data_IF_586586813936
#
_entry.id   IF_586586813936
#
_cell.length_a   1.000
_cell.length_b   1.000
_cell.length_c   1.000
_cell.angle_alpha   90.00
_cell.angle_beta   90.00
_cell.angle_gamma   90.00
#
_symmetry.space_group_name_H-M   'P 1'
#
loop_
_entity.id
_entity.type
_entity.pdbx_description
1 polymer ?
#
# COMPACT_ATOMS: atom_id res chain seq x y z
N UNK A 1 -2.97 -20.04 -46.81
CA UNK A 1 -2.17 -20.96 -45.90
C UNK A 1 -2.18 -19.73 -44.26
N UNK A 2 -3.02 -19.70 -43.45
CA UNK A 2 -3.57 -19.23 -42.63
C UNK A 2 -2.42 -18.93 -41.20
N UNK A 3 -2.06 -17.65 -41.63
CA UNK A 3 -1.54 -17.08 -40.28
C UNK A 3 -2.31 -15.87 -39.82
N UNK A 4 -3.25 -16.76 -38.89
CA UNK A 4 -3.78 -15.00 -38.30
C UNK A 4 -4.84 -15.68 -37.17
N UNK A 5 -3.87 -16.47 -36.14
CA UNK A 5 -4.22 -16.36 -35.06
C UNK A 5 -3.29 -15.95 -33.56
N UNK A 6 -3.29 -15.22 -33.91
CA UNK A 6 -2.63 -14.85 -32.63
C UNK A 6 -3.84 -14.02 -32.08
N UNK A 7 -4.38 -14.95 -30.85
CA UNK A 7 -5.46 -14.88 -29.87
C UNK A 7 -4.90 -13.78 -28.49
N UNK A 8 -5.70 -12.68 -28.66
CA UNK A 8 -5.00 -11.85 -27.83
C UNK A 8 -5.79 -12.15 -26.34
N UNK A 9 -4.80 -13.49 -25.54
CA UNK A 9 -4.77 -13.71 -24.38
C UNK A 9 -4.07 -12.52 -23.49
N UNK A 10 -5.32 -11.57 -23.43
CA UNK A 10 -5.28 -10.40 -22.04
C UNK A 10 -4.36 -11.38 -21.22
N UNK A 11 -3.35 -11.19 -20.67
CA UNK A 11 -2.52 -11.63 -19.74
C UNK A 11 -3.78 -11.35 -18.49
N UNK A 12 -4.35 -12.13 -17.83
CA UNK A 12 -5.31 -11.89 -16.82
C UNK A 12 -4.36 -11.34 -15.69
N UNK A 13 -4.45 -10.17 -15.23
CA UNK A 13 -3.71 -9.19 -14.71
C UNK A 13 -4.93 -9.67 -13.15
N UNK A 14 -3.85 -10.17 -12.09
CA UNK A 14 -4.24 -10.83 -10.98
C UNK A 14 -4.93 -9.03 -9.88
N UNK A 15 -6.05 -8.92 -8.83
CA UNK A 15 -6.18 -8.10 -8.61
C UNK A 15 -5.18 -6.96 -7.79
N UNK A 16 -4.34 -7.84 -7.19
CA UNK A 16 -3.30 -7.10 -6.63
C UNK A 16 -2.26 -6.70 -7.53
N UNK A 17 -1.69 -6.95 -8.76
CA UNK A 17 -1.37 -7.12 -9.68
C UNK A 17 -1.66 -5.68 -10.58
N UNK A 18 -3.12 -5.48 -10.81
CA UNK A 18 -3.92 -4.51 -10.90
C UNK A 18 -3.71 -3.21 -9.92
N UNK A 19 -3.94 -3.24 -8.56
CA UNK A 19 -3.68 -2.63 -7.92
C UNK A 19 -2.30 -1.98 -8.02
N UNK A 20 -1.14 -2.18 -8.37
CA UNK A 20 -0.03 -1.96 -7.64
C UNK A 20 0.16 -1.29 -9.17
N UNK A 21 0.17 -1.67 -10.02
CA UNK A 21 0.67 -1.44 -11.36
C UNK A 21 0.00 -0.38 -11.70
N UNK A 22 -1.28 0.49 -10.82
CA UNK A 22 -1.19 1.64 -11.36
C UNK A 22 -1.16 2.37 -10.05
N UNK A 23 -0.50 2.32 -9.00
CA UNK A 23 0.42 3.11 -8.09
C UNK A 23 2.00 3.46 -8.56
N UNK A 24 2.10 4.55 -8.03
CA UNK A 24 3.65 4.59 -7.94
C UNK A 24 4.10 5.55 -6.47
N UNK A 25 4.91 4.96 -6.27
CA UNK A 25 5.87 5.19 -4.91
C UNK A 25 6.27 6.81 -5.11
N UNK A 26 5.72 7.43 -4.14
CA UNK A 26 6.58 9.01 -4.14
C UNK A 26 6.74 9.52 -2.69
N UNK A 27 7.72 10.59 -2.97
CA UNK A 27 8.50 10.75 -2.15
C UNK A 27 9.22 9.65 -1.04
N UNK A 28 10.04 8.51 -1.39
CA UNK A 28 10.50 7.96 -0.61
C UNK A 28 11.17 8.57 -0.11
N UNK A 29 11.35 8.25 1.52
CA UNK A 29 12.35 8.67 2.61
C UNK A 29 12.84 7.02 3.33
N UNK A 30 14.18 7.07 3.54
CA UNK A 30 14.25 6.35 4.43
C UNK A 30 15.57 6.55 5.34
N UNK A 31 15.73 6.09 6.57
CA UNK A 31 16.76 6.13 7.52
C UNK A 31 17.28 5.30 8.06
N UNK A 32 18.58 4.59 8.39
CA UNK A 32 19.02 3.83 8.75
C UNK A 32 19.03 4.48 10.23
N UNK A 33 18.32 3.87 11.68
CA UNK A 33 18.82 4.05 12.93
C UNK A 33 19.78 2.81 13.34
N UNK A 34 20.96 3.39 13.87
CA UNK A 34 21.77 2.37 14.88
C UNK A 34 21.82 3.12 16.44
N UNK A 35 20.75 2.33 17.19
CA UNK A 35 20.32 3.03 18.41
C UNK A 35 21.11 2.25 19.65
N UNK A 36 21.92 2.78 20.24
CA UNK A 36 22.31 1.86 21.68
C UNK A 36 21.39 2.22 22.95
N UNK A 37 21.39 1.50 23.68
CA UNK A 37 20.49 1.22 24.84
C UNK A 37 21.31 2.57 25.71
N UNK A 38 19.97 3.59 26.93
CA UNK A 38 18.88 3.77 26.17
C UNK A 38 18.42 4.55 25.42
N UNK A 39 17.35 4.03 23.96
CA UNK A 39 17.27 5.67 23.82
C UNK A 39 15.67 5.07 23.68
N UNK A 40 15.08 6.22 23.13
CA UNK A 40 13.38 6.54 22.69
C UNK A 40 13.20 7.56 21.50
N UNK A 41 12.27 6.85 20.72
CA UNK A 41 11.61 8.54 19.87
C UNK A 41 10.77 8.76 19.05
N UNK A 42 9.89 9.83 19.33
CA UNK A 42 8.61 9.85 18.86
C UNK A 42 8.94 10.58 17.82
N UNK A 43 7.98 9.98 16.94
CA UNK A 43 7.82 10.35 15.16
C UNK A 43 6.47 11.27 15.54
N UNK A 44 5.99 12.08 14.92
CA UNK A 44 4.89 12.83 14.64
C UNK A 44 4.05 12.80 13.72
N UNK A 45 2.83 12.84 13.81
CA UNK A 45 1.92 12.31 12.90
C UNK A 45 1.94 13.08 11.30
N UNK A 46 2.86 14.51 11.57
CA UNK A 46 2.76 15.30 10.35
C UNK A 46 2.74 15.54 9.14
N UNK A 47 3.53 14.67 8.70
CA UNK A 47 4.19 14.42 7.59
C UNK A 47 2.96 13.56 6.41
N UNK A 48 1.61 13.96 6.61
CA UNK A 48 0.05 13.58 5.56
C UNK A 48 0.03 11.97 5.21
N UNK A 49 -0.63 11.49 4.60
CA UNK A 49 -1.09 10.30 4.77
C UNK A 49 0.05 9.65 4.15
N UNK A 50 1.19 8.92 4.64
CA UNK A 50 2.11 7.93 4.18
C UNK A 50 1.90 6.40 4.54
N UNK A 51 2.61 5.70 3.99
CA UNK A 51 2.83 4.62 4.29
C UNK A 51 3.78 4.27 5.06
N UNK A 52 4.34 4.23 6.43
CA UNK A 52 5.39 3.89 7.34
C UNK A 52 5.88 2.58 7.63
N UNK A 53 6.90 2.34 7.46
CA UNK A 53 7.41 0.79 7.89
C UNK A 53 8.91 1.10 8.70
N UNK A 54 8.75 -0.18 9.64
CA UNK A 54 10.12 -0.32 10.56
C UNK A 54 10.53 -1.52 10.33
N UNK A 55 11.34 -2.09 9.62
CA UNK A 55 12.19 -3.15 9.87
C UNK A 55 13.38 -2.95 10.75
N UNK A 56 13.23 -4.39 11.61
CA UNK A 56 14.47 -4.59 12.79
C UNK A 56 15.33 -5.10 12.07
N UNK A 57 16.32 -4.78 11.85
CA UNK A 57 17.68 -5.51 10.83
C UNK A 57 18.46 -6.05 12.55
N UNK A 58 18.78 -5.61 13.40
CA UNK A 58 19.22 -6.08 14.49
C UNK A 58 18.47 -5.82 16.04
N UNK A 59 18.65 -6.48 16.85
CA UNK A 59 18.46 -6.20 18.29
C UNK A 59 16.61 -6.44 18.53
N UNK A 60 16.43 -5.43 19.30
CA UNK A 60 14.76 -5.53 19.44
C UNK A 60 14.34 -4.00 19.65
N UNK A 61 12.82 -3.63 19.45
CA UNK A 61 12.10 -2.31 19.77
C UNK A 61 11.21 -2.51 20.05
N UNK A 62 10.56 -1.42 20.98
CA UNK A 62 8.85 -1.65 21.52
C UNK A 62 8.49 -0.19 20.58
N UNK A 63 7.42 -0.66 19.77
CA UNK A 63 6.21 0.11 18.86
C UNK A 63 5.38 0.92 20.05
N UNK A 64 5.13 1.89 20.58
CA UNK A 64 4.05 2.38 20.69
C UNK A 64 2.83 3.48 20.29
N UNK A 65 1.64 3.12 20.18
CA UNK A 65 0.57 3.70 19.66
C UNK A 65 0.32 4.80 21.15
N UNK A 66 -0.46 5.83 21.04
CA UNK A 66 -0.64 6.74 22.27
C UNK A 66 -2.10 6.70 22.26
N UNK A 67 -3.05 6.53 21.16
CA UNK A 67 -4.32 6.69 21.20
C UNK A 67 -4.97 5.88 19.63
N UNK A 68 -5.21 4.54 19.88
CA UNK A 68 -5.49 3.81 21.23
C UNK A 68 -4.41 3.55 21.99
N UNK A 69 -4.09 3.21 22.86
CA UNK A 69 -2.90 2.80 23.02
C UNK A 69 -2.43 1.87 23.10
N UNK A 70 -1.24 1.31 22.23
CA UNK A 70 -0.97 -0.07 21.94
C UNK A 70 -0.03 -0.24 21.97
N UNK A 71 0.83 -1.08 22.18
CA UNK A 71 2.49 -1.44 22.15
C UNK A 71 2.82 -2.85 21.32
N UNK A 72 3.54 -3.05 20.36
CA UNK A 72 4.36 -4.02 19.57
C UNK A 72 5.51 -4.62 20.24
N UNK A 73 5.73 -5.32 20.80
CA UNK A 73 7.00 -5.92 20.61
C UNK A 73 7.86 -6.34 19.20
N UNK A 74 8.88 -5.59 19.15
CA UNK A 74 9.73 -6.30 17.00
C UNK A 74 10.85 -6.68 17.51
N UNK A 75 11.10 -8.26 17.02
CA UNK A 75 12.42 -8.52 17.35
C UNK A 75 12.89 -8.37 15.74
N UNK A 76 14.37 -9.30 16.10
CA UNK A 76 15.18 -8.82 14.56
C UNK A 76 14.40 -9.61 13.40
N UNK A 77 14.24 -9.28 12.43
CA UNK A 77 13.83 -9.33 11.34
C UNK A 77 12.35 -9.15 10.89
N UNK A 78 11.52 -8.41 12.25
CA UNK A 78 10.30 -8.30 12.36
C UNK A 78 10.30 -6.89 11.48
N UNK A 79 8.85 -6.92 10.36
CA UNK A 79 8.43 -5.59 9.69
C UNK A 79 6.99 -5.31 9.94
N UNK A 80 7.19 -3.94 10.92
CA UNK A 80 5.82 -3.53 10.80
C UNK A 80 5.62 -2.18 9.92
N UNK A 81 4.18 -1.98 9.37
CA UNK A 81 3.90 -1.33 8.30
C UNK A 81 2.47 -0.69 9.02
N UNK A 82 2.56 0.85 9.32
CA UNK A 82 1.65 1.51 8.97
C UNK A 82 1.08 2.53 7.89
N UNK A 83 -0.60 2.00 7.49
CA UNK A 83 -0.73 2.81 6.04
C UNK A 83 -1.73 3.35 6.05
N UNK A 84 -1.67 5.07 5.45
CA UNK A 84 -2.48 6.14 5.66
C UNK A 84 -2.85 6.11 6.59
N UNK A 85 -1.69 6.63 8.11
CA UNK A 85 -2.08 6.67 9.57
C UNK A 85 -1.24 7.57 9.83
N UNK A 86 -2.07 8.70 10.53
CA UNK A 86 -1.27 10.37 10.73
C UNK A 86 -0.87 9.90 12.21
N UNK A 87 -1.20 8.56 13.28
CA UNK A 87 -1.06 8.32 14.22
C UNK A 87 0.43 8.69 14.45
N UNK A 88 0.82 9.49 15.88
CA UNK A 88 1.99 9.52 16.04
C UNK A 88 2.17 8.35 16.93
N UNK A 89 3.29 7.45 17.07
CA UNK A 89 3.87 6.46 17.47
C UNK A 89 5.29 6.85 17.85
N UNK A 90 6.07 5.74 18.92
CA UNK A 90 7.37 6.15 19.66
C UNK A 90 8.01 4.51 19.18
N UNK A 91 9.25 4.95 18.90
CA UNK A 91 10.02 3.63 19.11
C UNK A 91 11.15 3.79 20.29
N UNK A 92 11.50 2.89 20.65
CA UNK A 92 12.23 2.70 22.14
C UNK A 92 12.49 1.60 22.02
N UNK A 93 13.77 1.01 23.29
CA UNK A 93 14.84 -0.16 23.71
C UNK A 93 14.08 -0.57 24.91
N UNK A 94 13.55 0.25 25.76
CA UNK A 94 12.76 -0.10 26.97
C UNK A 94 11.29 1.10 27.54
N UNK A 95 10.14 0.69 28.18
CA UNK A 95 9.01 1.22 28.44
C UNK A 95 9.48 2.97 29.39
N UNK A 96 10.64 2.84 29.55
CA UNK A 96 10.77 3.57 30.57
C UNK A 96 12.18 4.54 29.90
N UNK A 97 12.69 4.32 28.81
CA UNK A 97 13.59 5.51 28.15
C UNK A 97 13.09 6.52 27.92
N UNK A 98 13.84 7.69 28.24
CA UNK A 98 13.84 9.04 27.38
C UNK A 98 13.42 8.89 26.09
N UNK A 99 12.22 9.79 25.59
CA UNK A 99 11.95 9.86 24.49
C UNK A 99 12.02 11.17 24.03
N UNK A 100 12.48 11.45 23.13
CA UNK A 100 13.01 12.81 22.22
C UNK A 100 12.09 13.00 20.62
N UNK A 101 12.25 13.98 20.44
CA UNK A 101 11.21 14.07 19.56
C UNK A 101 12.21 13.49 17.72
N UNK A 102 11.89 12.81 16.71
CA UNK A 102 12.76 12.85 15.48
C UNK A 102 12.77 13.52 15.25
N UNK A 103 12.74 14.85 14.63
CA UNK A 103 13.28 16.04 14.32
C UNK A 103 14.95 15.82 15.07
N UNK A 104 15.15 15.90 16.29
CA UNK A 104 15.95 16.00 17.27
C UNK A 104 17.65 14.78 16.49
N UNK A 105 16.58 13.77 16.50
CA UNK A 105 17.39 12.89 16.27
C UNK A 105 18.00 12.48 14.89
N UNK A 106 16.88 12.99 13.74
CA UNK A 106 17.43 13.37 12.31
C UNK A 106 18.30 14.10 12.00
N UNK A 107 18.54 15.33 12.82
CA UNK A 107 19.64 16.40 12.97
C UNK A 107 21.22 15.59 13.33
N UNK A 108 21.02 14.40 13.56
CA UNK A 108 22.50 13.48 13.85
C UNK A 108 22.74 12.61 12.16
N UNK A 109 22.23 12.33 11.49
CA UNK A 109 22.13 12.12 9.84
C UNK A 109 23.56 12.39 9.63
N UNK A 110 24.59 10.80 9.01
CA UNK A 110 25.64 11.11 8.32
C UNK A 110 25.67 10.08 7.21
N UNK A 111 25.27 11.25 5.93
CA UNK A 111 25.55 9.67 4.79
C UNK A 111 24.45 8.85 5.20
N UNK A 112 23.21 8.95 5.90
CA UNK A 112 21.65 8.39 5.70
C UNK A 112 21.70 7.49 6.84
N UNK A 113 22.65 7.47 7.92
CA UNK A 113 22.46 6.68 8.91
C UNK A 113 22.78 7.59 10.18
N UNK A 114 22.09 7.23 11.05
CA UNK A 114 21.77 7.94 12.57
C UNK A 114 22.07 7.27 13.54
N UNK A 115 23.45 7.65 14.10
CA UNK A 115 23.80 6.79 15.69
C UNK A 115 23.41 7.75 16.24
N UNK A 116 22.65 6.87 17.67
CA UNK A 116 21.78 7.49 18.74
C UNK A 116 22.17 6.78 20.01
N UNK A 117 21.90 7.18 21.28
CA UNK A 117 21.89 6.65 22.61
C UNK A 117 22.87 6.53 23.39
N UNK A 118 22.47 6.12 24.33
CA UNK A 118 23.87 5.64 25.68
C UNK A 118 24.51 4.76 25.94
N UNK A 119 24.82 4.44 24.64
CA UNK A 119 26.39 3.18 24.52
C UNK A 119 25.69 1.73 25.09
N UNK A 120 24.69 1.62 25.29
CA UNK A 120 24.33 0.14 25.44
C UNK A 120 24.20 -0.87 24.53
N UNK A 121 23.51 -1.73 24.19
CA UNK A 121 23.37 -2.67 23.35
C UNK A 121 22.75 -2.48 21.88
N UNK A 122 23.07 -2.32 21.16
CA UNK A 122 22.91 -2.11 19.53
C UNK A 122 21.33 -2.72 19.15
N UNK A 123 20.35 -1.50 18.92
CA UNK A 123 19.69 -1.56 17.69
C UNK A 123 20.18 -1.28 16.57
N UNK A 124 19.43 -1.59 15.30
CA UNK A 124 19.62 -1.56 14.10
C UNK A 124 17.92 -1.35 13.58
N UNK A 125 17.79 -0.45 12.99
CA UNK A 125 16.40 -0.34 12.45
C UNK A 125 16.41 0.35 11.06
N UNK A 126 15.98 -0.35 9.89
CA UNK A 126 15.75 0.54 8.68
C UNK A 126 14.15 0.98 8.74
N UNK A 127 14.04 2.20 8.95
CA UNK A 127 12.56 3.11 9.04
C UNK A 127 12.68 3.85 7.30
N UNK A 128 11.44 3.80 7.42
CA UNK A 128 10.83 4.80 6.15
C UNK A 128 9.42 4.83 5.85
N UNK A 129 8.94 5.91 5.07
CA UNK A 129 8.21 6.65 4.86
C UNK A 129 7.93 6.70 2.78
N UNK A 130 6.60 6.35 2.51
CA UNK A 130 6.50 6.61 1.10
C UNK A 130 5.01 7.25 1.01
N UNK A 131 4.60 8.09 -0.01
CA UNK A 131 3.39 8.31 -0.27
C UNK A 131 2.95 7.60 -1.42
N UNK A 132 2.05 7.34 -1.87
CA UNK A 132 1.71 6.99 -2.93
C UNK A 132 0.69 7.82 -3.96
N UNK A 133 0.54 7.58 -5.70
CA UNK A 133 0.80 8.49 -6.16
C UNK A 133 -0.97 8.44 -6.18
N UNK A 134 -2.03 7.68 -5.95
CA UNK A 134 -3.59 7.73 -5.91
C UNK A 134 -3.83 8.16 -4.81
N UNK A 135 -5.18 8.78 -4.99
CA UNK A 135 -5.85 9.43 -3.83
C UNK A 135 -6.64 7.99 -2.90
N UNK A 136 -5.88 8.10 -1.64
CA UNK A 136 -6.46 7.40 -0.29
C UNK A 136 -7.37 6.27 -0.80
N UNK A 137 -8.82 6.59 -1.63
CA UNK A 137 -9.83 5.70 -1.28
C UNK A 137 -9.54 4.05 -1.26
N UNK A 138 -8.99 3.55 -2.54
CA UNK A 138 -9.00 2.19 -2.24
C UNK A 138 -8.07 1.36 -1.14
N UNK A 139 -7.04 1.80 -1.15
CA UNK A 139 -5.79 1.23 -0.33
C UNK A 139 -6.19 1.72 1.05
N UNK A 140 -6.68 2.22 1.96
CA UNK A 140 -7.45 2.53 3.12
C UNK A 140 -8.54 1.56 3.14
N UNK A 141 -9.59 0.97 2.36
CA UNK A 141 -10.62 0.33 2.32
C UNK A 141 -10.13 -1.19 2.15
N UNK A 142 -8.90 -1.05 1.46
CA UNK A 142 -8.72 -2.87 1.00
C UNK A 142 -7.70 -3.19 2.07
N UNK A 143 -6.52 -2.10 2.52
CA UNK A 143 -5.85 -2.82 3.29
C UNK A 143 -5.72 -2.80 4.78
N UNK A 144 -5.33 -3.45 6.14
CA UNK A 144 -5.51 -3.34 7.46
C UNK A 144 -4.30 -1.53 7.82
N UNK A 145 -5.22 -1.04 8.45
CA UNK A 145 -4.17 0.04 8.93
C UNK A 145 -2.81 0.21 9.16
N UNK A 146 -2.44 -1.51 10.24
CA UNK A 146 -1.36 -1.87 10.78
C UNK A 146 -1.47 -3.44 10.67
N UNK A 147 0.20 -3.53 9.73
CA UNK A 147 0.88 -4.98 9.23
C UNK A 147 1.80 -5.46 10.48
N UNK A 148 1.73 -6.11 10.74
CA UNK A 148 2.87 -6.84 11.59
C UNK A 148 3.54 -7.99 11.60
N UNK A 149 4.38 -8.50 10.92
CA UNK A 149 4.78 -9.33 10.01
C UNK A 149 6.20 -10.03 10.88
N UNK A 150 6.18 -11.02 11.08
CA UNK A 150 7.14 -11.95 12.33
C UNK A 150 7.54 -12.75 11.89
N UNK A 151 8.94 -12.54 11.73
CA UNK A 151 10.38 -13.02 10.84
C UNK A 151 9.95 -14.66 10.88
N UNK A 152 9.23 -15.55 12.26
CA UNK A 152 9.28 -17.06 12.47
C UNK A 152 8.32 -17.74 12.12
N UNK A 153 7.85 -17.05 11.39
CA UNK A 153 6.09 -18.13 11.13
C UNK A 153 6.10 -18.37 9.58
N UNK A 154 6.02 -17.38 8.55
CA UNK A 154 5.42 -17.92 6.81
C UNK A 154 6.43 -17.11 5.71
N UNK A 155 8.03 -16.72 5.67
CA UNK A 155 8.32 -15.96 5.05
C UNK A 155 8.49 -17.01 3.81
N UNK A 156 8.44 -16.36 2.84
CA UNK A 156 9.39 -17.01 1.42
C UNK A 156 11.12 -16.95 1.95
N UNK A 157 11.61 -17.27 1.26
CA UNK A 157 12.87 -17.55 1.06
C UNK A 157 13.37 -15.52 0.13
N UNK A 158 12.26 -15.80 -0.83
CA UNK A 158 12.63 -14.23 -1.92
C UNK A 158 11.93 -13.29 -1.11
N UNK A 159 11.14 -12.93 -0.18
CA UNK A 159 11.13 -11.94 1.21
C UNK A 159 12.17 -11.80 1.96
N UNK A 160 12.71 -12.74 2.21
CA UNK A 160 13.61 -12.59 3.01
C UNK A 160 15.02 -11.68 2.16
N UNK A 161 15.18 -12.90 0.94
CA UNK A 161 16.47 -11.63 0.40
C UNK A 161 16.03 -10.40 0.19
N UNK A 162 14.64 -9.78 -0.80
CA UNK A 162 14.31 -8.34 -0.56
C UNK A 162 15.05 -7.67 0.67
N UNK A 163 14.43 -7.99 2.03
CA UNK A 163 15.03 -7.61 3.35
C UNK A 163 16.20 -7.06 3.23
N UNK A 164 17.14 -8.26 3.29
CA UNK A 164 18.32 -8.56 3.27
C UNK A 164 18.85 -7.11 2.38
N UNK A 165 18.73 -6.96 1.13
CA UNK A 165 18.94 -6.37 0.07
C UNK A 165 18.79 -4.59 0.35
N UNK A 166 17.46 -4.51 1.44
CA UNK A 166 17.56 -3.53 1.78
C UNK A 166 18.12 -2.75 2.79
N UNK A 167 18.43 -3.75 3.51
CA UNK A 167 19.82 -3.60 4.76
C UNK A 167 20.72 -3.63 4.24
N UNK A 168 21.32 -4.31 3.46
CA UNK A 168 22.50 -4.09 3.02
C UNK A 168 22.53 -2.89 2.16
N UNK A 169 21.97 -2.47 1.66
CA UNK A 169 21.95 -1.10 0.55
C UNK A 169 21.70 0.36 1.02
N UNK A 170 21.11 0.00 2.45
CA UNK A 170 20.74 1.44 3.60
C UNK A 170 21.78 1.45 3.88
N UNK A 171 22.48 0.35 4.41
CA UNK A 171 24.12 0.10 5.51
C UNK A 171 25.07 0.76 4.28
N UNK A 172 24.87 1.08 3.30
CA UNK A 172 26.39 1.30 2.55
C UNK A 172 25.61 1.80 0.89
N UNK A 173 25.15 2.92 0.92
CA UNK A 173 24.48 3.44 0.01
C UNK A 173 25.93 3.76 -1.39
N UNK A 174 24.89 3.43 -2.60
CA UNK A 174 25.97 3.69 -3.82
C UNK A 174 25.30 4.02 -4.69
N UNK A 175 25.76 4.40 -6.24
CA UNK A 175 25.77 5.08 -7.24
C UNK A 175 24.32 4.60 -7.34
N UNK A 176 23.20 5.13 -7.71
CA UNK A 176 21.66 5.24 -7.66
C UNK A 176 20.93 4.21 -6.62
N UNK A 177 21.33 4.44 -5.84
CA UNK A 177 20.60 3.58 -4.45
C UNK A 177 19.31 3.80 -4.17
N UNK A 178 18.85 5.14 -4.17
CA UNK A 178 17.90 5.84 -4.19
C UNK A 178 16.67 5.04 -4.99
N UNK A 179 16.77 4.54 -6.47
CA UNK A 179 16.26 4.16 -7.11
C UNK A 179 16.56 2.74 -6.80
N UNK A 180 17.05 2.01 -6.48
CA UNK A 180 16.98 0.35 -5.89
C UNK A 180 16.08 0.39 -4.74
N UNK A 181 16.87 1.29 -3.49
CA UNK A 181 16.01 1.27 -2.66
C UNK A 181 14.16 1.17 -2.62
N UNK A 182 14.01 2.44 -3.33
CA UNK A 182 12.10 2.66 -4.10
C UNK A 182 11.80 1.35 -4.82
N UNK A 183 12.77 0.50 -5.54
CA UNK A 183 12.40 -0.92 -6.08
C UNK A 183 11.86 -1.80 -4.85
N UNK A 184 13.11 -1.74 -4.20
CA UNK A 184 13.03 -2.79 -3.07
C UNK A 184 11.76 -2.31 -2.08
N UNK A 185 11.53 -1.20 -2.01
CA UNK A 185 10.54 -0.70 -1.28
C UNK A 185 8.66 -1.64 -1.74
N UNK A 186 8.79 -1.40 -3.29
CA UNK A 186 7.96 -1.88 -3.72
C UNK A 186 7.43 -2.86 -3.34
N UNK A 187 8.46 -4.14 -3.89
CA UNK A 187 8.87 -5.46 -3.68
C UNK A 187 8.58 -6.12 -2.32
N UNK A 188 9.34 -5.01 -1.29
CA UNK A 188 8.93 -5.36 0.19
C UNK A 188 7.26 -5.42 0.58
N UNK A 189 6.95 -4.29 -0.05
CA UNK A 189 5.24 -4.04 0.42
C UNK A 189 4.31 -5.02 -0.37
N UNK A 190 4.57 -5.35 -1.81
CA UNK A 190 3.96 -6.98 -2.34
C UNK A 190 3.98 -7.83 -1.51
N UNK A 191 5.44 -7.74 -0.92
CA UNK A 191 5.73 -9.81 0.11
C UNK A 191 4.97 -9.53 0.91
N UNK A 192 5.06 -8.16 1.86
CA UNK A 192 4.63 -8.25 2.87
C UNK A 192 2.98 -8.21 3.16
N UNK A 193 2.39 -7.44 1.70
CA UNK A 193 0.87 -8.23 1.42
C UNK A 193 0.61 -9.01 1.44
N UNK A 194 1.28 -10.56 0.80
CA UNK A 194 1.49 -11.37 0.46
C UNK A 194 1.45 -12.19 1.33
N UNK A 195 2.03 -12.08 2.45
CA UNK A 195 2.70 -12.69 3.80
C UNK A 195 1.70 -12.89 4.53
N UNK A 196 0.68 -11.34 4.70
CA UNK A 196 -0.40 -10.99 5.66
C UNK A 196 -1.83 -11.97 5.18
N UNK A 197 -1.38 -11.88 3.53
CA UNK A 197 -2.78 -12.77 3.09
C UNK A 197 -3.01 -14.42 3.20
N UNK A 198 -1.54 -14.67 3.68
CA UNK A 198 -1.49 -15.96 3.71
C UNK A 198 -1.15 -16.48 5.23
N UNK A 199 -1.44 -15.60 6.09
CA UNK A 199 -0.74 -15.88 7.80
C UNK A 199 -2.36 -16.65 8.15
N UNK A 200 -2.19 -17.61 8.99
CA UNK A 200 -3.25 -18.30 9.94
C UNK A 200 -3.46 -17.55 10.83
N UNK A 201 -2.25 -16.38 11.60
CA UNK A 201 -2.90 -16.60 12.70
C UNK A 201 -3.80 -15.03 12.92
N UNK A 202 -4.05 -14.29 11.82
CA UNK A 202 -4.96 -13.39 11.71
C UNK A 202 -5.52 -13.60 10.01
N UNK A 203 -6.46 -14.23 10.02
CA UNK A 203 -7.67 -14.37 8.70
C UNK A 203 -7.94 -12.83 8.38
N UNK A 204 -7.32 -12.78 6.52
CA UNK A 204 -7.72 -11.43 5.81
C UNK A 204 -8.92 -11.05 6.21
N UNK A 205 -9.16 -9.81 6.57
CA UNK A 205 -10.89 -9.40 6.07
C UNK A 205 -10.45 -8.41 5.13
N UNK A 206 -11.79 -8.23 4.79
CA UNK A 206 -12.51 -7.27 3.56
C UNK A 206 -11.65 -7.74 2.21
N UNK A 207 -11.63 -6.87 1.35
CA UNK A 207 -10.53 -7.04 -0.08
C UNK A 207 -9.62 -8.41 0.28
N UNK A 208 -8.62 -8.37 0.83
CA UNK A 208 -7.71 -9.36 0.91
C UNK A 208 -8.61 -11.11 1.22
N UNK A 209 -9.35 -10.90 1.95
CA UNK A 209 -10.26 -12.21 2.04
C UNK A 209 -10.99 -12.57 1.02
N UNK A 210 -11.09 -11.41 0.41
CA UNK A 210 -12.15 -11.48 -0.96
C UNK A 210 -11.45 -12.02 -2.14
N UNK A 211 -10.52 -11.79 -1.73
CA UNK A 211 -9.17 -12.16 -3.29
C UNK A 211 -8.87 -13.70 -3.01
N UNK A 212 -8.27 -13.95 -1.56
CA UNK A 212 -8.41 -15.57 -0.92
C UNK A 212 -9.24 -16.25 -1.31
N UNK A 213 -10.58 -15.80 -1.34
CA UNK A 213 -11.75 -16.34 -1.62
C UNK A 213 -11.96 -17.05 -3.27
N UNK A 214 -11.88 -18.62 -2.98
CA UNK A 214 -12.15 -19.19 -4.34
C UNK A 214 -13.37 -19.03 -5.28
N UNK A 215 -14.54 -18.31 -4.90
CA UNK A 215 -15.64 -17.69 -5.39
C UNK A 215 -16.08 -16.59 -5.68
N UNK A 216 -15.36 -15.71 -4.70
CA UNK A 216 -15.47 -14.28 -4.65
C UNK A 216 -14.13 -13.35 -5.70
N UNK A 217 -12.73 -13.90 -5.62
CA UNK A 217 -11.85 -13.72 -6.21
C UNK A 217 -11.90 -13.74 -7.63
N UNK A 218 -12.94 -14.74 -8.10
CA UNK A 218 -13.44 -14.96 -10.15
C UNK A 218 -14.36 -14.01 -10.05
N UNK A 219 -15.44 -13.37 -9.35
CA UNK A 219 -15.95 -12.23 -9.56
C UNK A 219 -15.24 -10.60 -9.99
N UNK A 220 -14.34 -10.47 -8.74
CA UNK A 220 -13.10 -9.45 -8.92
C UNK A 220 -12.36 -9.70 -9.90
N UNK A 221 -11.60 -10.61 -10.61
CA UNK A 221 -10.72 -10.71 -11.72
C UNK A 221 -11.70 -9.99 -12.75
N UNK A 222 -12.68 -10.75 -12.27
CA UNK A 222 -13.59 -10.25 -13.75
C UNK A 222 -14.14 -9.10 -13.72
N UNK A 223 -14.42 -8.31 -12.66
CA UNK A 223 -14.54 -6.90 -12.62
C UNK A 223 -13.46 -5.80 -13.12
N UNK A 224 -12.01 -6.43 -12.59
CA UNK A 224 -10.82 -5.55 -13.07
C UNK A 224 -10.27 -6.11 -14.77
N UNK A 225 -10.76 -7.18 -14.91
CA UNK A 225 -10.50 -7.04 -16.48
C UNK A 225 -11.10 -6.89 -17.15
N UNK A 226 -12.55 -6.44 -16.72
CA UNK A 226 -13.32 -5.72 -17.62
C UNK A 226 -13.97 -4.81 -17.29
N UNK A 227 -13.83 -3.65 -17.02
CA UNK A 227 -13.97 -2.54 -16.65
C UNK A 227 -15.05 -1.57 -17.60
N UNK A 228 -14.83 -1.90 -18.32
CA UNK A 228 -15.84 -1.63 -19.76
C UNK A 228 -17.15 -2.17 -19.53
N UNK A 229 -17.09 -3.26 -19.41
CA UNK A 229 -18.39 -4.23 -19.68
C UNK A 229 -19.26 -3.95 -18.26
N UNK A 230 -20.70 -3.96 -19.27
CA UNK A 230 -22.29 -3.94 -18.43
C UNK A 230 -22.39 -4.76 -17.71
N UNK A 231 -21.63 -4.76 -16.06
CA UNK A 231 -21.88 -5.92 -15.35
C UNK A 231 -23.21 -5.93 -14.37
N UNK A 232 -23.87 -6.60 -14.37
CA UNK A 232 -24.82 -6.91 -13.27
C UNK A 232 -24.66 -7.91 -12.36
N UNK A 233 -25.52 -7.40 -11.27
CA UNK A 233 -25.09 -8.46 -9.50
C UNK A 233 -25.25 -10.33 -10.29
N UNK A 234 -25.94 -10.56 -11.17
CA UNK A 234 -26.06 -11.63 -11.88
C UNK A 234 -25.10 -11.99 -12.84
N UNK A 235 -24.56 -11.55 -13.39
CA UNK A 235 -23.63 -11.56 -14.21
C UNK A 235 -22.24 -12.35 -13.34
N UNK A 236 -21.98 -11.32 -12.53
CA UNK A 236 -20.79 -11.34 -11.33
C UNK A 236 -21.26 -12.78 -10.40
N UNK A 237 -22.06 -12.71 -10.30
CA UNK A 237 -22.46 -14.18 -9.18
C UNK A 237 -22.33 -15.64 -10.39
N UNK A 238 -22.46 -15.64 -11.26
CA UNK A 238 -22.09 -16.15 -12.53
C UNK A 238 -20.93 -16.90 -12.64
N UNK A 239 -19.88 -15.26 -12.42
CA UNK A 239 -18.37 -15.64 -12.62
C UNK A 239 -17.30 -16.06 -10.82
N UNK A 240 -18.65 -15.91 -10.19
CA UNK A 240 -18.05 -16.79 -8.88
C UNK A 240 -18.74 -18.15 -8.94
N UNK A 241 -19.70 -18.42 -9.72
CA UNK A 241 -20.01 -20.10 -9.61
C UNK A 241 -21.35 -20.06 -8.24
N UNK A 242 -22.17 -18.79 -7.99
CA UNK A 242 -22.98 -18.70 -6.83
C UNK A 242 -24.35 -18.41 -7.28
N UNK A 243 -25.48 -18.40 -6.22
CA UNK A 243 -26.92 -17.83 -6.94
C UNK A 243 -26.39 -16.59 -6.43
N UNK A 244 -27.68 -15.40 -7.60
CA UNK A 244 -27.40 -14.11 -7.20
C UNK A 244 -27.55 -13.53 -5.72
N UNK A 245 -28.70 -14.15 -5.15
CA UNK A 245 -28.34 -13.97 -3.64
C UNK A 245 -27.84 -13.94 -2.37
N UNK A 246 -27.13 -15.35 -2.67
CA UNK A 246 -25.72 -15.94 -2.05
C UNK A 246 -24.43 -14.94 -2.33
N UNK A 247 -24.45 -14.43 -3.49
CA UNK A 247 -23.56 -14.20 -4.04
C UNK A 247 -23.33 -12.62 -3.56
N UNK A 248 -24.21 -11.98 -3.48
CA UNK A 248 -24.71 -10.43 -2.82
C UNK A 248 -24.25 -10.70 -1.41
N UNK A 249 -25.09 -11.46 -0.76
CA UNK A 249 -24.97 -11.54 0.47
C UNK A 249 -23.21 -11.63 1.28
N UNK A 250 -22.96 -12.36 0.72
CA UNK A 250 -21.23 -12.93 0.49
C UNK A 250 -20.38 -11.91 0.24
N UNK A 251 -20.71 -11.06 -0.52
CA UNK A 251 -19.71 -9.67 -0.96
C UNK A 251 -19.84 -8.98 -0.29
N UNK A 252 -21.23 -8.64 0.55
CA UNK A 252 -21.30 -7.72 1.20
C UNK A 252 -20.73 -8.09 2.57
N UNK A 253 -20.74 -9.22 2.84
CA UNK A 253 -20.30 -10.16 4.01
C UNK A 253 -19.20 -9.65 4.21
N UNK A 254 -17.87 -9.89 3.44
CA UNK A 254 -16.97 -9.80 3.10
C UNK A 254 -16.16 -8.67 2.98
N UNK A 255 -16.74 -7.50 2.39
CA UNK A 255 -15.82 -6.53 1.77
C UNK A 255 -17.11 -5.00 2.39
N UNK A 256 -18.12 -5.74 3.10
CA UNK A 256 -18.75 -4.14 3.32
C UNK A 256 -19.97 -3.38 3.13
N UNK A 257 -20.13 -3.81 0.97
CA UNK A 257 -20.35 -3.02 0.16
C UNK A 257 -21.07 -3.53 -0.66
N UNK A 258 -21.84 -3.60 -1.31
CA UNK A 258 -22.24 -4.03 -2.51
C UNK A 258 -21.14 -4.54 -3.66
N UNK A 259 -21.18 -5.46 -4.79
CA UNK A 259 -20.48 -5.79 -5.82
C UNK A 259 -20.59 -4.35 -6.99
N UNK A 260 -21.53 -3.87 -7.03
CA UNK A 260 -21.87 -2.55 -7.85
C UNK A 260 -21.13 -0.98 -7.73
N UNK A 261 -20.91 -1.16 -6.01
CA UNK A 261 -20.40 -0.29 -5.49
C UNK A 261 -19.11 -0.49 -6.28
N UNK A 262 -18.35 -1.78 -5.20
CA UNK A 262 -17.09 -1.92 -5.54
C UNK A 262 -16.57 -1.90 -6.94
N UNK A 263 -17.20 -2.09 -7.91
CA UNK A 263 -17.05 -1.76 -8.99
C UNK A 263 -16.93 -0.55 -9.82
N UNK A 264 -18.39 0.64 -9.41
CA UNK A 264 -18.29 1.84 -9.04
C UNK A 264 -16.80 2.73 -8.77
N UNK A 265 -16.68 2.29 -7.48
CA UNK A 265 -15.00 2.63 -7.13
C UNK A 265 -13.94 2.28 -8.08
N UNK A 266 -13.91 1.11 -7.87
CA UNK A 266 -12.33 0.75 -9.26
C UNK A 266 -12.53 1.29 -10.52
N UNK A 267 -14.01 1.77 -11.11
CA UNK A 267 -14.26 1.96 -12.43
C UNK A 267 -13.51 3.80 -12.42
N UNK A 268 -13.91 4.67 -10.87
CA UNK A 268 -13.16 6.05 -10.77
C UNK A 268 -12.06 5.95 -10.17
N UNK A 269 -11.25 4.70 -9.48
CA UNK A 269 -10.01 4.61 -9.37
C UNK A 269 -9.27 4.34 -10.41
N UNK A 270 -9.50 4.02 -11.38
CA UNK A 270 -8.56 3.46 -12.38
C UNK A 270 -9.20 4.89 -13.48
N UNK A 271 -10.08 5.50 -14.17
CA UNK A 271 -10.03 6.67 -15.02
C UNK A 271 -9.39 7.75 -14.04
N UNK A 272 -9.20 7.74 -12.54
CA UNK A 272 -8.34 8.82 -11.82
C UNK A 272 -6.73 8.44 -12.19
N UNK A 273 -6.26 7.49 -12.24
CA UNK A 273 -4.78 6.54 -12.54
C UNK A 273 -4.69 7.67 -13.96
N UNK A 274 -5.72 7.24 -14.96
CA UNK A 274 -5.29 7.97 -16.73
C UNK A 274 -5.38 9.54 -16.57
N UNK A 275 -6.23 9.89 -15.58
CA UNK A 275 -6.04 11.47 -15.70
C UNK A 275 -5.28 12.01 -15.25
N UNK A 276 -4.79 11.30 -13.88
CA UNK A 276 -2.90 11.79 -13.62
C UNK A 276 -2.36 11.61 -14.12
N UNK A 277 -1.97 10.70 -14.90
CA UNK A 277 -0.98 10.35 -15.94
C UNK A 277 -0.70 10.90 -17.26
N UNK A 278 -1.66 12.10 -17.71
CA UNK A 278 -2.56 12.92 -18.62
C UNK A 278 -2.47 11.45 -19.74
N UNK A 279 -2.63 10.45 -19.49
CA UNK A 279 -2.57 9.27 -20.93
C UNK A 279 -3.76 9.02 -21.84
N UNK A 280 -4.73 9.74 -20.92
CA UNK A 280 -6.40 9.65 -21.95
C UNK A 280 -7.01 11.28 -21.58
N UNK A 281 -7.33 11.51 -22.40
CA UNK A 281 -8.94 12.75 -21.97
C UNK A 281 -10.21 12.01 -21.22
N UNK A 282 -10.65 13.05 -21.18
CA UNK A 282 -12.12 12.72 -19.62
C UNK A 282 -13.08 11.55 -20.79
N UNK A 283 -12.89 12.27 -22.06
CA UNK A 283 -13.57 10.92 -22.96
C UNK A 283 -13.43 9.87 -23.01
N UNK A 284 -12.60 9.61 -23.22
CA UNK A 284 -11.75 8.47 -23.40
C UNK A 284 -11.53 7.53 -22.14
N UNK A 285 -11.40 8.16 -20.89
CA UNK A 285 -11.47 7.54 -19.22
C UNK A 285 -12.62 7.26 -19.27
N UNK A 286 -13.43 7.86 -19.63
CA UNK A 286 -15.23 7.71 -19.41
C UNK A 286 -15.39 5.82 -19.87
N UNK A 287 -15.06 5.94 -21.43
CA UNK A 287 -15.09 5.13 -22.36
C UNK A 287 -14.45 3.55 -21.75
N UNK A 288 -13.43 4.03 -21.29
CA UNK A 288 -12.44 2.89 -20.67
C UNK A 288 -12.86 2.29 -19.61
N UNK A 289 -13.85 2.73 -18.43
CA UNK A 289 -14.43 2.66 -17.58
C UNK A 289 -15.73 1.97 -17.85
N UNK A 290 -16.32 2.30 -18.92
CA UNK A 290 -17.97 1.91 -19.30
C UNK A 290 -18.60 2.70 -19.22
N UNK A 291 -18.15 4.08 -19.26
CA UNK A 291 -19.40 5.21 -19.37
C UNK A 291 -19.47 5.81 -21.25
N UNK A 292 -20.82 5.66 -21.02
CA UNK A 292 -21.12 6.44 -22.50
C UNK A 292 -21.00 7.68 -22.87
N UNK A 293 -21.17 8.06 -21.45
CA UNK A 293 -20.91 9.72 -21.76
C UNK A 293 -20.05 10.64 -20.72
N UNK A 294 -19.29 11.65 -20.97
CA UNK A 294 -18.36 12.43 -19.88
C UNK A 294 -19.59 12.70 -19.40
N UNK A 295 -20.59 13.56 -19.02
CA UNK A 295 -21.68 13.83 -18.60
C UNK A 295 -21.85 13.09 -17.31
N UNK A 296 -21.94 11.98 -17.08
CA UNK A 296 -22.61 10.50 -16.43
C UNK A 296 -21.22 10.38 -16.01
N UNK A 297 -20.41 10.01 -16.41
CA UNK A 297 -18.84 9.84 -15.97
C UNK A 297 -18.48 11.03 -15.03
N UNK A 298 -18.54 12.17 -15.17
CA UNK A 298 -18.22 13.33 -14.07
C UNK A 298 -18.97 13.99 -13.37
N UNK A 299 -20.27 12.79 -13.10
CA UNK A 299 -21.09 12.96 -11.87
C UNK A 299 -20.80 11.81 -10.52
N UNK A 300 -20.27 10.74 -11.41
CA UNK A 300 -19.79 9.72 -10.81
C UNK A 300 -18.45 10.09 -9.97
N UNK A 301 -17.72 10.50 -10.84
CA UNK A 301 -16.34 10.36 -11.01
C UNK A 301 -16.37 11.64 -9.22
N UNK A 302 -17.18 12.80 -9.58
CA UNK A 302 -16.89 13.55 -8.80
C UNK A 302 -17.72 13.60 -7.18
N UNK A 303 -18.60 12.30 -7.15
CA UNK A 303 -19.32 11.79 -6.05
C UNK A 303 -18.23 11.13 -5.10
N UNK A 304 -17.74 9.91 -6.24
CA UNK A 304 -16.62 9.08 -5.53
C UNK A 304 -15.38 9.61 -5.38
N UNK A 305 -14.49 10.83 -5.76
CA UNK A 305 -13.38 11.28 -5.46
C UNK A 305 -12.97 12.44 -4.97
N UNK A 306 -14.88 12.90 -4.89
CA UNK A 306 -14.73 14.43 -3.96
C UNK A 306 -14.90 15.34 -5.00
N UNK A 307 -13.58 15.68 -5.64
CA UNK A 307 -14.10 16.67 -7.10
C UNK A 307 -14.44 15.87 -8.45
N UNK A 308 -14.17 16.89 -9.53
CA UNK A 308 -14.82 16.91 -10.77
C UNK A 308 -13.45 16.93 -11.50
N UNK A 309 -13.47 15.80 -12.58
CA UNK A 309 -12.26 15.31 -13.27
C UNK A 309 -11.12 16.41 -13.87
N UNK A 310 -11.58 17.47 -14.18
CA UNK A 310 -10.93 18.64 -14.30
C UNK A 310 -10.11 19.71 -12.83
N UNK A 311 -10.88 19.88 -12.03
CA UNK A 311 -10.35 19.67 -11.36
C UNK A 311 -9.18 18.62 -10.09
N UNK A 312 -9.43 17.36 -10.55
CA UNK A 312 -8.23 16.25 -9.95
C UNK A 312 -7.14 16.72 -11.11
N UNK A 313 -7.51 16.75 -12.32
CA UNK A 313 -6.00 16.78 -13.12
C UNK A 313 -5.30 17.85 -12.81
N UNK A 314 -5.67 18.97 -12.54
CA UNK A 314 -5.36 20.47 -11.83
C UNK A 314 -4.44 20.47 -10.40
N UNK A 315 -5.32 19.23 -9.52
CA UNK A 315 -4.40 19.08 -8.22
C UNK A 315 -3.46 18.65 -8.51
N UNK A 316 -3.32 17.29 -9.49
CA UNK A 316 -2.43 15.99 -9.48
C UNK A 316 -1.17 17.60 -10.13
N UNK A 317 -1.47 18.12 -11.12
CA UNK A 317 -0.26 18.64 -11.49
C UNK A 317 0.71 19.91 -10.75
N UNK A 318 -0.25 20.44 -9.70
CA UNK A 318 0.09 21.39 -8.88
C UNK A 318 1.27 20.58 -8.07
N UNK A 319 0.88 19.33 -7.49
CA UNK A 319 1.81 18.55 -6.96
C UNK A 319 2.54 17.77 -7.62
N UNK A 320 3.15 17.87 -8.85
CA UNK A 320 3.99 17.26 -9.94
C UNK A 320 4.88 18.49 -9.98
N UNK A 321 4.72 19.48 -9.89
CA UNK A 321 5.49 21.20 -9.65
C UNK A 321 6.01 21.46 -8.42
N UNK A 322 5.29 21.24 -7.57
CA UNK A 322 5.83 21.23 -6.17
C UNK A 322 6.85 20.36 -5.56
N UNK A 323 7.13 19.28 -6.62
CA UNK A 323 8.18 17.91 -6.31
C UNK A 323 9.30 18.11 -7.39
N UNK A 324 9.55 19.11 -7.97
CA UNK A 324 10.19 19.33 -8.89
C UNK A 324 11.82 20.65 -8.71
N UNK A 325 11.15 21.30 -8.22
CA UNK A 325 11.90 22.54 -7.13
C UNK A 325 12.70 22.12 -5.81
#
# INVERSE_FOLDING_TARGET
MDLDQSSNARTRMDPLSDLFGSMSIQEAVYKRLEATAPWGVQYSGDIGPRIRFVLVVRGSALLRFKNPRRTFSLACGDLFISILSYEPFTLMDHPRSTVVDSSEVLRLEVNGVIHYGGGGPLTTLVCGAFGLSTFEAPISTILPRLLHLRLEQDRSHAFQSVLDLLAAETARPGIASLCLISSLYESMFVYAIRAYASSSAAPPKGWLAAISDKHLSKAIEAMHSGLDRNWSVESLAREARMSRSAFALKFRAVLGQTPLEYLTQWRMYKAGAMIRSNSASFSEAALAVGYGSESSFSRVFRREMGVAPREYRRQCALVQSSMGE
#
